data_IF_466983613022
#
_entry.id   IF_466983613022
#
_cell.length_a   1.000
_cell.length_b   1.000
_cell.length_c   1.000
_cell.angle_alpha   90.00
_cell.angle_beta   90.00
_cell.angle_gamma   90.00
#
_symmetry.space_group_name_H-M   'P 1'
#
loop_
_entity.id
_entity.type
_entity.pdbx_description
1 polymer ?
#
# COMPACT_ATOMS: atom_id res chain seq x y z
N UNK A 1 -8.10 25.79 -2.22
CA UNK A 1 -9.14 25.72 -1.09
C UNK A 1 -9.56 24.68 -1.20
N UNK A 2 -10.51 24.15 0.22
CA UNK A 2 -10.83 22.76 -0.23
C UNK A 2 -12.06 22.15 -0.99
N UNK A 3 -12.03 21.03 -1.48
CA UNK A 3 -13.00 20.58 -2.40
C UNK A 3 -13.67 19.68 -2.18
N UNK A 4 -13.08 18.64 -1.54
CA UNK A 4 -14.13 17.11 -1.20
C UNK A 4 -13.08 16.16 -0.22
N UNK A 5 -14.29 15.69 0.08
CA UNK A 5 -13.94 14.02 1.22
C UNK A 5 -14.41 13.10 0.60
N UNK A 6 -14.03 11.85 1.01
CA UNK A 6 -14.33 10.89 0.75
C UNK A 6 -14.07 9.91 1.67
N UNK A 7 -14.70 8.82 2.65
CA UNK A 7 -14.54 7.54 2.90
C UNK A 7 -14.59 5.97 2.17
N UNK A 8 -13.93 4.99 2.81
CA UNK A 8 -13.97 3.46 1.51
C UNK A 8 -14.92 3.73 0.65
N UNK A 9 -14.87 3.02 -0.53
CA UNK A 9 -15.65 2.81 -1.51
C UNK A 9 -16.69 3.94 -1.68
N UNK A 10 -15.66 5.24 -1.53
CA UNK A 10 -16.63 7.12 -2.01
C UNK A 10 -17.83 7.02 -1.28
N UNK A 11 -18.53 6.31 0.21
CA UNK A 11 -18.81 6.54 1.01
C UNK A 11 -18.42 8.17 1.87
N UNK A 12 -19.83 8.62 2.61
CA UNK A 12 -19.47 9.94 3.72
C UNK A 12 -18.07 8.97 4.50
N UNK A 13 -17.29 9.93 4.83
CA UNK A 13 -16.85 9.52 5.97
C UNK A 13 -17.78 9.04 7.30
N UNK A 14 -16.99 8.55 8.26
CA UNK A 14 -17.54 8.06 9.32
C UNK A 14 -16.51 7.50 10.46
N UNK A 15 -16.48 8.46 11.60
CA UNK A 15 -15.33 8.56 12.49
C UNK A 15 -15.94 7.17 13.87
N UNK A 16 -17.04 7.03 13.04
CA UNK A 16 -17.99 5.72 14.12
C UNK A 16 -16.73 4.86 14.46
N UNK A 17 -16.25 4.35 15.89
CA UNK A 17 -15.63 2.95 16.47
C UNK A 17 -15.54 1.74 15.66
N UNK A 18 -14.52 1.42 15.23
CA UNK A 18 -14.78 -0.21 14.24
C UNK A 18 -14.41 -1.39 16.15
N UNK A 19 -15.13 -2.43 15.34
CA UNK A 19 -14.50 -3.78 16.02
C UNK A 19 -13.21 -3.93 15.55
N UNK A 20 -12.09 -4.35 16.16
CA UNK A 20 -10.76 -5.11 15.96
C UNK A 20 -11.27 -5.77 14.34
N UNK A 21 -9.94 -5.80 13.56
CA UNK A 21 -10.14 -6.18 12.68
C UNK A 21 -9.71 -7.81 12.40
N UNK A 22 -10.90 -8.54 11.39
CA UNK A 22 -11.21 -9.72 11.48
C UNK A 22 -11.15 -10.10 9.90
N UNK A 23 -10.11 -10.78 9.66
CA UNK A 23 -10.15 -11.18 7.95
C UNK A 23 -11.60 -11.96 7.71
N UNK A 24 -11.79 -12.61 8.45
CA UNK A 24 -12.99 -13.63 7.93
C UNK A 24 -14.54 -13.43 7.81
N UNK A 25 -14.49 -11.69 8.59
CA UNK A 25 -15.50 -10.81 8.20
C UNK A 25 -15.74 -10.53 6.69
N UNK A 26 -16.96 -9.81 6.61
CA UNK A 26 -16.84 -8.63 5.12
C UNK A 26 -16.35 -7.67 5.16
N UNK A 27 -15.77 -7.23 4.14
CA UNK A 27 -15.39 -6.31 3.83
C UNK A 27 -15.78 -4.89 4.55
N UNK A 28 -14.77 -4.04 5.79
CA UNK A 28 -15.64 -2.62 6.35
C UNK A 28 -15.86 -1.69 5.43
N UNK A 29 -17.11 -1.03 6.02
CA UNK A 29 -17.14 -0.19 4.93
C UNK A 29 -17.05 1.22 5.33
N UNK A 30 -15.86 1.26 6.43
CA UNK A 30 -14.80 2.72 6.94
C UNK A 30 -13.27 2.21 6.17
N UNK A 31 -12.72 3.14 6.33
CA UNK A 31 -11.06 3.10 6.28
C UNK A 31 -10.58 3.23 7.96
N UNK A 32 -9.77 2.23 7.93
CA UNK A 32 -9.39 2.14 9.34
C UNK A 32 -7.93 3.10 9.52
N UNK A 33 -7.85 3.47 11.12
CA UNK A 33 -6.76 4.55 11.19
C UNK A 33 -5.68 3.43 11.37
N UNK A 34 -4.64 4.18 10.77
CA UNK A 34 -4.66 4.91 9.76
C UNK A 34 -4.70 4.83 8.15
N UNK A 35 -5.54 5.51 7.35
CA UNK A 35 -4.80 5.71 6.42
C UNK A 35 -3.46 6.03 6.25
N UNK A 36 -2.54 4.98 5.39
CA UNK A 36 -1.10 5.14 5.73
C UNK A 36 0.00 5.55 4.52
N UNK A 37 -0.76 5.33 3.34
CA UNK A 37 -0.17 5.95 2.27
C UNK A 37 -0.84 6.42 1.09
N UNK A 38 -1.02 7.79 0.09
CA UNK A 38 -2.04 7.83 -0.83
C UNK A 38 -1.27 8.27 -2.00
N UNK A 39 -1.25 7.97 -2.97
CA UNK A 39 -0.44 8.32 -4.36
C UNK A 39 -1.54 8.50 -5.54
N UNK A 40 -1.22 8.74 -6.37
CA UNK A 40 -1.71 9.62 -7.34
C UNK A 40 -1.36 8.91 -9.04
N UNK A 41 -1.58 8.20 -9.92
CA UNK A 41 -1.62 7.65 -10.69
C UNK A 41 -1.32 8.79 -11.81
N UNK A 42 -0.51 9.19 -13.00
CA UNK A 42 -0.22 9.45 -14.20
C UNK A 42 -1.67 9.55 -14.78
N UNK A 43 -2.27 9.12 -14.96
CA UNK A 43 -3.81 9.28 -15.47
C UNK A 43 -4.90 9.85 -14.62
N UNK A 44 -4.49 9.77 -13.09
CA UNK A 44 -4.96 10.65 -11.91
C UNK A 44 -6.04 9.86 -11.48
N UNK A 45 -6.22 8.02 -11.18
CA UNK A 45 -6.39 7.51 -10.44
C UNK A 45 -5.85 7.80 -8.85
N UNK A 46 -6.23 7.75 -8.05
CA UNK A 46 -5.90 7.62 -6.34
C UNK A 46 -6.02 6.32 -6.21
N UNK A 47 -4.82 6.17 -5.51
CA UNK A 47 -4.83 4.65 -4.79
C UNK A 47 -4.26 5.29 -3.50
N UNK A 48 -5.09 4.26 -2.53
CA UNK A 48 -4.64 4.32 -0.75
C UNK A 48 -4.45 3.26 -0.34
N UNK A 49 -3.71 3.55 0.80
CA UNK A 49 -3.24 2.24 1.16
C UNK A 49 -3.83 2.05 2.42
N UNK A 50 -4.69 1.42 2.78
CA UNK A 50 -5.66 1.10 4.08
C UNK A 50 -5.10 -0.23 4.98
N UNK A 51 -4.17 0.41 5.63
CA UNK A 51 -3.25 -0.70 6.56
C UNK A 51 -3.70 -1.60 6.77
N UNK A 52 -5.03 -0.94 8.06
CA UNK A 52 -5.20 -2.02 8.70
C UNK A 52 -6.39 -3.21 8.42
N UNK A 53 -6.97 -2.57 7.24
CA UNK A 53 -8.12 -3.46 6.65
C UNK A 53 -7.33 -4.03 5.51
N UNK A 54 -5.44 -4.40 5.48
CA UNK A 54 -5.03 -4.80 4.52
C UNK A 54 -5.20 -4.72 3.25
N UNK A 55 -5.91 -3.75 3.24
CA UNK A 55 -6.23 -3.37 1.28
C UNK A 55 -5.86 -2.33 0.72
N UNK A 56 -5.59 -2.52 -0.55
CA UNK A 56 -5.89 -1.26 -1.41
C UNK A 56 -6.82 -0.74 -2.17
N UNK A 57 -7.07 0.40 -2.15
CA UNK A 57 -8.45 1.00 -2.72
C UNK A 57 -7.92 2.31 -3.59
N UNK A 58 -8.65 1.70 -5.13
CA UNK A 58 -8.56 2.81 -6.05
C UNK A 58 -9.51 3.60 -6.30
N UNK A 59 -9.38 4.91 -6.27
CA UNK A 59 -10.81 5.81 -6.66
C UNK A 59 -10.37 7.02 -8.12
N UNK A 60 -11.30 7.24 -8.74
CA UNK A 60 -11.26 8.52 -9.62
C UNK A 60 -11.09 9.94 -8.60
N UNK A 61 -10.68 10.83 -9.14
CA UNK A 61 -10.40 12.00 -8.13
C UNK A 61 -11.38 12.47 -7.85
N UNK A 62 -12.43 12.37 -8.21
CA UNK A 62 -14.02 12.62 -8.05
C UNK A 62 -14.62 11.95 -6.29
N UNK A 63 -13.49 10.56 -6.11
CA UNK A 63 -14.03 9.57 -4.90
C UNK A 63 -14.56 8.82 -5.08
N UNK A 64 -15.28 8.42 -6.40
CA UNK A 64 -15.57 7.26 -7.00
C UNK A 64 -15.27 6.17 -6.40
N UNK A 65 -15.23 5.19 -6.34
CA UNK A 65 -14.71 3.94 -6.30
C UNK A 65 -14.52 2.97 -7.25
N UNK A 66 -13.50 2.30 -7.81
CA UNK A 66 -13.09 1.83 -8.78
C UNK A 66 -13.19 0.18 -8.20
N UNK A 67 -11.86 -0.30 -7.92
CA UNK A 67 -11.59 -1.27 -7.30
C UNK A 67 -11.17 -1.73 -5.94
N UNK A 68 -10.68 -2.41 -5.45
CA UNK A 68 -9.74 -3.06 -4.46
C UNK A 68 -8.79 -4.20 -4.79
N UNK A 69 -8.07 -4.34 -3.85
CA UNK A 69 -7.44 -5.97 -3.90
C UNK A 69 -6.78 -5.99 -2.40
N UNK A 70 -6.99 -7.25 -1.91
CA UNK A 70 -6.42 -7.32 -0.23
C UNK A 70 -5.02 -8.05 -0.66
N UNK A 71 -4.59 -7.74 0.42
CA UNK A 71 -3.14 -7.57 0.24
C UNK A 71 -2.62 -8.26 1.71
N UNK A 72 -1.83 -9.55 1.80
CA UNK A 72 -1.86 -10.88 2.62
C UNK A 72 -2.94 -10.18 4.26
N UNK A 73 -4.28 -10.73 3.68
CA UNK A 73 -5.51 -10.28 4.20
C UNK A 73 -5.33 -10.61 5.84
N UNK A 74 -5.01 -11.96 6.14
CA UNK A 74 -4.39 -12.41 7.26
C UNK A 74 -3.43 -12.01 8.16
N UNK A 75 -3.27 -11.33 7.85
CA UNK A 75 -2.15 -10.07 9.15
C UNK A 75 -3.01 -9.15 9.61
N UNK A 76 -2.89 -9.41 10.89
CA UNK A 76 -3.38 -9.19 12.38
C UNK A 76 -2.88 -7.67 12.52
N UNK A 77 -3.34 -6.88 13.63
CA UNK A 77 -2.84 -5.72 14.28
C UNK A 77 -2.48 -5.03 13.25
N UNK A 78 -0.85 -4.25 13.17
CA UNK A 78 -0.69 -3.37 12.19
C UNK A 78 -1.58 -2.80 10.98
N UNK A 79 -1.56 -4.39 10.53
CA UNK A 79 -2.38 -4.84 9.10
C UNK A 79 -0.84 -4.69 7.91
N UNK A 80 -1.25 -4.66 6.61
CA UNK A 80 -0.51 -5.52 5.26
C UNK A 80 0.24 -4.22 4.24
N UNK A 81 -0.64 -3.12 4.41
CA UNK A 81 -0.45 -2.14 3.25
C UNK A 81 0.20 -0.67 4.22
N UNK A 82 1.60 -0.65 4.47
CA UNK A 82 1.84 0.74 4.86
C UNK A 82 2.00 1.58 3.74
N UNK A 83 2.92 1.41 2.96
CA UNK A 83 2.69 2.40 1.73
C UNK A 83 2.88 1.78 0.33
N UNK A 84 3.00 2.82 -0.38
CA UNK A 84 2.61 2.70 -2.08
C UNK A 84 3.35 3.20 -2.76
N UNK A 85 4.21 2.60 -4.38
CA UNK A 85 4.28 3.75 -4.99
C UNK A 85 4.71 2.67 -6.62
N UNK A 86 4.32 3.71 -7.71
CA UNK A 86 4.71 3.15 -8.84
C UNK A 86 5.98 2.51 -9.28
N UNK A 87 5.52 1.67 -10.48
CA UNK A 87 6.95 1.80 -11.03
C UNK A 87 7.35 2.61 -12.30
N UNK A 88 8.36 3.20 -12.79
CA UNK A 88 8.93 4.60 -13.47
C UNK A 88 8.17 4.08 -15.25
N UNK A 89 8.13 3.34 -15.60
CA UNK A 89 7.61 2.97 -16.75
C UNK A 89 6.25 4.20 -17.33
N UNK A 90 6.68 4.46 -18.24
CA UNK A 90 5.47 5.53 -18.64
C UNK A 90 3.90 4.89 -18.50
N UNK A 91 3.41 3.86 -18.24
CA UNK A 91 2.65 3.05 -18.27
C UNK A 91 1.97 2.40 -16.39
N UNK A 92 3.08 3.20 -15.87
CA UNK A 92 3.30 2.84 -14.53
C UNK A 92 2.56 1.67 -14.05
N UNK A 93 3.44 0.35 -14.82
CA UNK A 93 2.96 -1.01 -14.85
C UNK A 93 2.33 -1.48 -13.57
N UNK A 94 3.51 -1.39 -12.59
CA UNK A 94 3.41 -2.13 -11.70
C UNK A 94 3.33 -1.24 -10.26
N UNK A 95 2.38 -1.78 -9.27
CA UNK A 95 1.99 -0.87 -7.75
C UNK A 95 3.25 -2.04 -7.07
N UNK A 96 4.02 -1.14 -5.94
CA UNK A 96 5.00 -1.61 -4.96
C UNK A 96 4.04 -1.34 -3.58
N UNK A 97 3.87 -2.50 -2.89
CA UNK A 97 2.89 -1.87 -1.46
C UNK A 97 4.61 -2.45 -0.46
N UNK A 98 4.64 -1.68 0.42
CA UNK A 98 5.44 -1.89 1.58
C UNK A 98 4.55 -2.59 2.63
N UNK A 99 4.66 -4.05 3.05
CA UNK A 99 4.10 -4.74 4.14
C UNK A 99 5.39 -5.08 5.45
N UNK A 100 5.24 -3.61 6.33
CA UNK A 100 5.91 -4.03 7.37
C UNK A 100 5.97 -4.63 8.86
N UNK A 101 4.98 -5.50 8.53
CA UNK A 101 4.30 -6.21 9.35
C UNK A 101 4.62 -7.89 9.27
N UNK A 102 4.85 -8.44 7.78
CA UNK A 102 5.34 -9.43 6.77
C UNK A 102 6.72 -9.43 6.75
N UNK A 103 7.73 -7.78 6.40
CA UNK A 103 8.95 -7.63 6.36
C UNK A 103 8.85 -8.04 5.10
N UNK A 104 8.54 -7.81 3.93
CA UNK A 104 8.73 -8.05 2.40
C UNK A 104 7.86 -6.71 2.12
N UNK A 105 8.16 -6.20 0.00
CA UNK A 105 7.57 -5.63 -0.66
C UNK A 105 6.80 -6.34 -1.55
N UNK A 106 5.41 -6.56 -1.50
CA UNK A 106 5.03 -6.77 -2.98
C UNK A 106 4.76 -6.20 -4.04
N UNK A 107 4.84 -6.78 -5.23
CA UNK A 107 4.50 -6.14 -6.64
C UNK A 107 3.44 -6.81 -7.13
N UNK A 108 2.61 -5.73 -7.75
CA UNK A 108 1.46 -6.11 -8.22
C UNK A 108 1.39 -5.43 -10.15
N UNK A 109 0.22 -6.24 -10.19
CA UNK A 109 0.31 -5.60 -11.99
C UNK A 109 -1.03 -4.55 -11.22
N UNK A 110 -0.67 -3.06 -11.64
CA UNK A 110 -1.52 -2.74 -11.41
C UNK A 110 -2.79 -2.01 -12.10
N UNK A 111 -3.15 -2.33 -12.90
CA UNK A 111 -4.17 -2.48 -13.81
C UNK A 111 -4.97 -3.67 -13.28
N UNK A 112 -4.96 -4.78 -12.63
CA UNK A 112 -5.95 -5.99 -12.31
C UNK A 112 -5.48 -6.10 -10.60
N UNK A 113 -4.46 -4.93 -10.20
CA UNK A 113 -4.44 -5.05 -8.73
C UNK A 113 -3.43 -6.77 -8.79
N UNK A 114 -3.44 -7.69 -9.78
CA UNK A 114 -3.05 -9.30 -9.19
C UNK A 114 -1.43 -9.02 -8.91
N UNK A 115 -1.63 -9.84 -7.68
CA UNK A 115 -0.27 -10.28 -7.08
C UNK A 115 0.72 -10.81 -8.09
N UNK A 116 2.08 -10.44 -8.33
CA UNK A 116 2.89 -10.88 -9.17
C UNK A 116 4.21 -11.59 -8.71
N UNK A 117 4.22 -11.11 -7.37
CA UNK A 117 5.20 -11.36 -6.42
C UNK A 117 5.38 -10.82 -5.27
N UNK A 118 6.41 -11.25 -5.06
CA UNK A 118 7.32 -10.68 -3.76
C UNK A 118 8.36 -10.73 -3.23
N UNK A 119 9.53 -9.80 -2.75
CA UNK A 119 10.67 -9.75 -2.02
C UNK A 119 11.13 -9.15 -0.57
N UNK A 120 11.85 -9.65 -0.17
CA UNK A 120 12.22 -9.22 1.28
C UNK A 120 11.96 -10.69 2.30
N UNK A 121 12.57 -10.42 3.53
CA UNK A 121 11.82 -11.17 4.83
C UNK A 121 12.60 -10.65 5.78
N UNK A 122 12.10 -11.07 7.66
CA UNK A 122 12.56 -10.53 8.10
C UNK A 122 14.07 -10.94 8.25
N UNK A 123 14.35 -9.72 9.16
CA UNK A 123 16.15 -9.67 9.63
C UNK A 123 16.66 -8.47 8.96
N UNK A 124 18.68 -7.97 8.97
CA UNK A 124 18.97 -6.85 9.35
C UNK A 124 19.83 -7.22 8.34
N UNK A 125 20.19 -8.27 7.54
CA UNK A 125 21.10 -8.08 6.38
C UNK A 125 20.49 -7.09 5.00
N UNK A 126 21.54 -7.35 4.59
CA UNK A 126 21.10 -6.42 2.67
C UNK A 126 19.76 -7.56 2.79
N UNK A 127 18.90 -7.08 1.66
CA UNK A 127 17.62 -7.79 1.22
C UNK A 127 16.90 -8.24 2.29
N UNK A 128 16.87 -8.28 3.38
CA UNK A 128 16.20 -8.32 4.63
C UNK A 128 15.70 -7.01 5.10
N UNK A 129 14.16 -6.91 6.25
CA UNK A 129 13.18 -5.54 6.35
C UNK A 129 12.92 -6.35 7.68
N UNK A 130 13.26 -4.68 8.64
CA UNK A 130 12.63 -4.87 9.82
C UNK A 130 11.88 -3.46 10.23
N UNK A 131 10.30 -3.54 10.13
CA UNK A 131 9.85 -2.35 9.44
C UNK A 131 9.69 -1.79 8.48
N UNK A 132 9.95 -2.54 7.10
CA UNK A 132 9.88 -1.21 5.95
C UNK A 132 8.31 -0.75 5.81
N UNK A 133 8.53 0.59 5.99
CA UNK A 133 7.39 1.49 6.06
C UNK A 133 6.83 2.82 5.01
N UNK A 134 8.22 2.98 4.18
CA UNK A 134 8.25 4.10 2.95
C UNK A 134 8.99 3.53 1.56
N UNK A 135 8.02 3.51 0.81
CA UNK A 135 9.06 3.40 -0.42
C UNK A 135 9.18 4.98 -1.57
N UNK A 136 9.85 4.80 -2.44
CA UNK A 136 9.83 5.15 -3.14
C UNK A 136 10.69 4.91 -4.50
N UNK A 137 10.24 5.26 -5.71
CA UNK A 137 11.09 4.31 -6.97
C UNK A 137 11.38 5.73 -8.17
N UNK A 138 13.03 5.41 -8.27
CA UNK A 138 13.53 6.46 -9.13
C UNK A 138 13.05 6.35 -10.47
N UNK A 139 13.82 7.48 -11.42
CA UNK A 139 13.11 6.96 -13.14
C UNK A 139 13.91 5.72 -13.77
N UNK A 140 14.58 4.67 -12.82
CA UNK A 140 15.33 3.95 -13.70
C UNK A 140 14.41 2.56 -13.14
N UNK A 141 13.28 2.30 -12.23
CA UNK A 141 12.87 1.62 -11.34
C UNK A 141 13.43 1.19 -10.73
N UNK A 142 14.20 1.44 -9.87
CA UNK A 142 15.47 1.35 -8.83
C UNK A 142 14.09 1.41 -7.58
N UNK A 143 13.19 0.40 -6.91
CA UNK A 143 12.94 0.86 -5.31
C UNK A 143 14.11 1.40 -3.81
N UNK A 144 13.61 2.23 -3.53
CA UNK A 144 14.17 2.75 -2.48
C UNK A 144 12.98 2.56 -1.17
N UNK A 145 13.79 1.22 -0.07
CA UNK A 145 12.89 1.08 0.86
C UNK A 145 13.57 1.95 2.57
N UNK A 146 12.59 2.59 2.95
CA UNK A 146 12.70 3.33 4.40
C UNK A 146 12.17 2.34 5.40
N UNK A 147 13.01 2.13 6.64
CA UNK A 147 12.94 1.31 7.51
C UNK A 147 12.52 2.01 8.76
N UNK A 148 12.02 1.80 9.62
CA UNK A 148 11.39 2.60 10.74
C UNK A 148 11.91 1.85 12.14
N UNK A 149 11.67 2.85 13.59
CA UNK A 149 12.18 1.71 14.64
C UNK A 149 13.50 1.43 14.60
N UNK A 150 13.98 0.37 15.49
CA UNK A 150 15.15 -0.53 15.30
C UNK A 150 15.86 -0.45 13.66
N UNK A 151 14.84 -0.36 12.43
CA UNK A 151 15.55 -0.78 11.29
C UNK A 151 16.67 0.74 10.86
N UNK A 152 16.01 1.79 11.05
CA UNK A 152 17.12 3.09 10.78
C UNK A 152 18.04 2.78 9.89
N UNK A 153 17.43 2.34 8.37
CA UNK A 153 18.01 2.28 7.57
C UNK A 153 17.47 2.63 5.94
N UNK A 154 17.67 2.86 4.79
CA UNK A 154 17.11 2.50 3.72
C UNK A 154 18.08 1.90 2.93
N UNK A 155 17.46 0.93 2.20
CA UNK A 155 17.65 0.30 1.12
C UNK A 155 17.78 0.79 -0.62
N UNK A 156 18.51 0.31 -1.41
CA UNK A 156 18.11 0.46 -2.75
C UNK A 156 18.23 -1.03 -2.91
N UNK A 157 16.83 -1.24 -4.09
CA UNK A 157 16.72 -2.55 -4.87
C UNK A 157 17.12 -1.97 -6.24
N UNK A 158 18.01 -2.64 -7.32
CA UNK A 158 17.99 -1.99 -8.55
C UNK A 158 17.16 -3.34 -9.72
N UNK A 159 16.17 -2.91 -10.59
CA UNK A 159 16.05 -3.59 -11.49
C UNK A 159 16.77 -4.37 -11.97
N UNK A 160 16.92 -5.95 -11.88
CA UNK A 160 18.18 -6.75 -12.86
C UNK A 160 17.20 -7.06 -13.99
N UNK A 161 17.73 -6.68 -15.24
CA UNK A 161 16.83 -7.16 -16.72
C UNK A 161 17.03 -8.04 -16.74
#
# INVERSE_FOLDING_TARGET
AYKRHWGAYGNKPDDSPMPPYNPNEPPAKQFRNPIHGVRIAREGLVYIADRVNCRIQVFERSGNFIKEAFIAKNTLGPGSCWDIDFSADPEQKYLFVADGSNQKIWMLDRASLTILGEFGRSGRYAGQFHWVHNLASDSKSNIYAGEVDTGKRVQKFIRIR
#
